data_IF_445732963574
#
_entry.id   IF_445732963574
#
_cell.length_a   1.000
_cell.length_b   1.000
_cell.length_c   1.000
_cell.angle_alpha   90.00
_cell.angle_beta   90.00
_cell.angle_gamma   90.00
#
_symmetry.space_group_name_H-M   'P 1'
#
loop_
_entity.id
_entity.type
_entity.pdbx_description
1 polymer ?
#
# COMPACT_ATOMS: atom_id res chain seq x y z
N UNK A 1 -10.93 9.43 -3.15
CA UNK A 1 -10.95 9.49 -4.39
C UNK A 1 -10.71 8.55 -5.51
N UNK A 2 -9.34 7.58 -5.56
CA UNK A 2 -9.15 6.56 -6.28
C UNK A 2 -9.81 5.28 -5.91
N UNK A 3 -9.79 4.82 -4.49
CA UNK A 3 -10.32 3.40 -4.11
C UNK A 3 -12.07 3.89 -4.04
N UNK A 4 -12.50 4.85 -3.89
CA UNK A 4 -13.91 5.31 -4.09
C UNK A 4 -14.23 4.94 -5.50
N UNK A 5 -13.49 5.10 -6.10
CA UNK A 5 -13.86 4.93 -8.02
C UNK A 5 -14.31 3.84 -8.26
N UNK A 6 -12.69 3.03 -7.94
CA UNK A 6 -12.42 1.57 -7.71
C UNK A 6 -13.44 0.30 -7.36
N UNK A 7 -13.89 0.53 -6.25
CA UNK A 7 -14.84 -0.39 -5.23
C UNK A 7 -15.73 -0.44 -5.98
N UNK A 8 -16.89 0.12 -6.91
CA UNK A 8 -17.88 -0.27 -7.48
C UNK A 8 -17.88 -0.77 -9.24
N UNK A 9 -16.30 -0.84 -9.91
CA UNK A 9 -16.29 -1.09 -10.76
C UNK A 9 -15.22 -2.40 -11.09
N UNK A 10 -14.73 -2.79 -9.72
CA UNK A 10 -13.67 -3.80 -9.63
C UNK A 10 -14.39 -5.07 -9.27
N UNK A 11 -14.17 -5.80 -10.04
CA UNK A 11 -14.54 -7.25 -9.99
C UNK A 11 -14.26 -8.25 -8.65
N UNK A 12 -14.99 -9.50 -9.10
CA UNK A 12 -14.21 -10.55 -7.44
C UNK A 12 -12.98 -11.09 -7.75
N UNK A 13 -12.77 -11.44 -9.16
CA UNK A 13 -11.41 -11.31 -9.78
C UNK A 13 -9.90 -10.44 -9.44
N UNK A 14 -10.14 -9.44 -9.23
CA UNK A 14 -9.24 -8.52 -9.32
C UNK A 14 -9.29 -8.38 -7.78
N UNK A 15 -9.54 -8.75 -6.83
CA UNK A 15 -9.97 -8.85 -5.36
C UNK A 15 -8.79 -10.52 -4.89
N UNK A 16 -9.16 -11.43 -5.31
CA UNK A 16 -8.63 -12.22 -5.49
C UNK A 16 -7.33 -11.54 -6.05
N UNK A 17 -6.83 -11.63 -6.81
CA UNK A 17 -5.46 -11.10 -7.46
C UNK A 17 -4.72 -10.47 -5.99
N UNK A 18 -5.22 -9.17 -5.53
CA UNK A 18 -4.69 -8.20 -4.59
C UNK A 18 -4.84 -8.98 -3.46
N UNK A 19 -5.81 -9.81 -2.95
CA UNK A 19 -5.71 -11.16 -1.84
C UNK A 19 -4.61 -12.39 -2.04
N UNK A 20 -4.17 -12.28 -3.13
CA UNK A 20 -2.64 -13.03 -3.84
C UNK A 20 -1.04 -12.76 -3.55
N UNK A 21 -0.99 -11.43 -3.99
CA UNK A 21 -0.24 -10.36 -3.40
C UNK A 21 -0.29 -9.73 -1.96
N UNK A 22 -0.98 -9.81 -1.39
CA UNK A 22 -1.06 -9.61 -0.34
C UNK A 22 -0.30 -10.99 0.62
N UNK A 23 -0.54 -12.32 0.72
CA UNK A 23 -0.63 -13.28 0.61
C UNK A 23 0.90 -13.34 0.94
N UNK A 24 2.03 -12.83 -0.47
CA UNK A 24 3.13 -12.98 -0.55
C UNK A 24 3.69 -12.06 0.15
N UNK A 25 3.24 -11.21 0.09
CA UNK A 25 4.20 -9.49 0.81
C UNK A 25 4.24 -9.46 2.38
N UNK A 26 3.21 -10.90 2.60
CA UNK A 26 3.21 -11.10 4.23
C UNK A 26 3.80 -12.53 4.06
N UNK A 27 5.20 -12.98 3.77
CA UNK A 27 5.74 -13.95 3.60
C UNK A 27 7.27 -13.66 4.60
N UNK A 28 6.80 -14.85 5.47
CA UNK A 28 8.56 -14.56 6.75
C UNK A 28 9.95 -13.92 5.71
N UNK A 29 10.54 -13.50 6.58
CA UNK A 29 12.09 -13.23 5.27
C UNK A 29 11.85 -12.58 4.00
N UNK A 30 10.75 -12.47 3.45
CA UNK A 30 11.11 -11.59 2.40
C UNK A 30 11.83 -10.39 1.96
N UNK A 31 12.35 -10.62 0.80
CA UNK A 31 13.87 -9.67 0.86
C UNK A 31 13.25 -8.06 0.29
N UNK A 32 13.69 -6.80 1.11
CA UNK A 32 13.40 -5.52 0.68
C UNK A 32 12.84 -5.39 -0.52
N UNK A 33 13.33 -5.87 -1.72
CA UNK A 33 13.65 -5.46 -3.12
C UNK A 33 12.20 -5.93 -3.49
N UNK A 34 11.84 -7.22 -3.19
CA UNK A 34 10.66 -8.30 -3.28
C UNK A 34 9.61 -7.83 -2.58
N UNK A 35 9.45 -7.64 -1.25
CA UNK A 35 8.65 -6.72 -0.66
C UNK A 35 8.05 -5.78 -1.02
N UNK A 36 8.66 -4.70 -1.57
CA UNK A 36 9.12 -3.27 -2.03
C UNK A 36 8.32 -3.02 -3.50
N UNK A 37 8.44 -4.15 -4.34
CA UNK A 37 7.97 -4.57 -5.55
C UNK A 37 6.31 -4.85 -5.46
N UNK A 38 5.98 -5.96 -4.19
CA UNK A 38 4.76 -6.37 -3.84
C UNK A 38 3.98 -5.44 -3.39
N UNK A 39 4.33 -4.82 -2.48
CA UNK A 39 3.51 -3.30 -1.68
C UNK A 39 3.14 -2.60 -2.88
N UNK A 40 3.97 -2.33 -4.02
CA UNK A 40 3.41 -1.76 -5.34
C UNK A 40 2.64 -2.50 -5.71
N UNK A 41 2.54 -3.60 -6.04
CA UNK A 41 1.80 -3.97 -6.80
C UNK A 41 0.45 -4.16 -6.44
N UNK A 42 -0.05 -4.62 -4.81
CA UNK A 42 -0.78 -4.25 -4.04
C UNK A 42 -1.44 -3.16 -4.23
N UNK A 43 -1.14 -1.94 -3.83
CA UNK A 43 -1.69 -0.56 -4.31
C UNK A 43 -2.19 -0.47 -6.05
N UNK A 44 -1.68 -0.84 -6.46
CA UNK A 44 -1.27 -0.77 -8.09
C UNK A 44 -2.96 -1.56 -8.38
N UNK A 45 -2.43 -2.64 -8.15
CA UNK A 45 -4.17 -3.68 -7.62
C UNK A 45 -5.34 -3.33 -7.28
N UNK A 46 -5.11 -2.14 -6.17
CA UNK A 46 -6.86 -1.79 -5.52
C UNK A 46 -7.26 -0.49 -6.50
N UNK A 47 -6.23 0.12 -7.56
CA UNK A 47 -6.65 1.34 -8.11
C UNK A 47 -6.76 1.08 -9.75
N UNK A 48 -6.60 -0.57 -9.93
CA UNK A 48 -6.51 -0.79 -11.11
C UNK A 48 -7.43 -0.08 -12.17
N UNK A 49 -8.60 -0.09 -11.47
CA UNK A 49 -9.80 -0.03 -11.95
C UNK A 49 -10.24 1.55 -11.63
N UNK A 50 -9.56 2.72 -11.12
CA UNK A 50 -10.16 3.77 -11.18
C UNK A 50 -9.44 4.03 -12.56
N UNK A 51 -10.41 4.83 -13.24
CA UNK A 51 -9.82 5.02 -14.96
C UNK A 51 -9.60 6.48 -14.38
N UNK A 52 -8.01 6.95 -13.89
CA UNK A 52 -7.08 7.79 -13.57
C UNK A 52 -5.53 8.02 -13.95
N UNK A 53 -5.22 7.65 -14.98
CA UNK A 53 -3.85 7.50 -14.75
C UNK A 53 -2.76 8.50 -14.82
N UNK A 54 -3.32 9.61 -14.85
CA UNK A 54 -2.69 10.93 -14.05
C UNK A 54 -2.11 10.18 -12.63
N UNK A 55 -3.41 10.35 -11.89
CA UNK A 55 -2.95 9.78 -10.65
C UNK A 55 -2.26 8.41 -10.34
N UNK A 56 -2.27 7.38 -11.04
CA UNK A 56 -1.47 5.95 -11.17
C UNK A 56 0.38 6.61 -11.29
N UNK A 57 0.15 7.37 -12.50
CA UNK A 57 1.59 8.07 -12.11
C UNK A 57 2.38 8.52 -11.09
N UNK A 58 1.19 9.45 -10.64
CA UNK A 58 2.10 9.95 -9.38
C UNK A 58 2.08 9.13 -7.98
N UNK A 59 1.24 8.43 -8.00
CA UNK A 59 1.48 6.96 -6.56
C UNK A 59 2.97 6.46 -7.18
N UNK A 60 2.79 6.33 -8.62
CA UNK A 60 4.15 5.24 -8.75
C UNK A 60 5.53 6.16 -8.65
N UNK A 61 5.46 7.15 -8.75
CA UNK A 61 6.54 7.97 -8.98
C UNK A 61 6.80 7.96 -7.08
N UNK A 62 5.84 8.67 -6.06
CA UNK A 62 5.86 8.29 -5.09
C UNK A 62 6.72 6.84 -4.09
N UNK A 63 5.47 6.09 -4.78
CA UNK A 63 6.40 5.00 -4.42
C UNK A 63 8.13 4.57 -4.34
N UNK A 64 8.19 4.65 -6.03
CA UNK A 64 9.72 4.22 -6.08
C UNK A 64 10.68 5.73 -5.35
N UNK A 65 10.14 6.62 -5.10
CA UNK A 65 11.06 7.65 -4.06
C UNK A 65 11.15 7.14 -3.15
N UNK A 66 10.19 6.81 -2.09
CA UNK A 66 9.92 5.92 -1.35
C UNK A 66 10.67 4.87 -0.75
N UNK A 67 11.06 4.15 -1.73
CA UNK A 67 12.16 2.65 -1.51
C UNK A 67 13.32 3.02 -0.66
N UNK A 68 13.91 4.43 -0.75
CA UNK A 68 15.65 4.31 -0.11
C UNK A 68 14.65 4.36 1.26
N UNK A 69 13.94 5.05 1.82
CA UNK A 69 13.74 5.40 3.28
C UNK A 69 13.26 4.17 3.72
N UNK A 70 12.08 3.69 3.07
CA UNK A 70 11.50 2.28 3.71
C UNK A 70 12.31 1.06 4.04
N UNK A 71 13.74 1.25 3.35
CA UNK A 71 15.17 0.42 3.50
C UNK A 71 15.84 0.82 4.64
N UNK A 72 16.44 2.16 4.72
CA UNK A 72 16.88 2.85 6.09
C UNK A 72 15.56 2.61 7.45
N UNK A 73 14.53 2.90 7.52
CA UNK A 73 13.48 2.54 8.43
C UNK A 73 12.87 0.70 8.60
N UNK A 74 13.45 0.30 7.77
CA UNK A 74 13.67 -1.49 8.08
C UNK A 74 14.93 -1.83 8.88
N UNK A 75 16.02 -1.28 8.55
CA UNK A 75 17.29 -1.13 8.90
C UNK A 75 17.31 -0.87 10.35
N UNK A 76 16.66 0.25 10.94
CA UNK A 76 16.69 0.58 12.48
C UNK A 76 15.48 0.22 13.04
N UNK A 77 14.76 -1.20 12.56
CA UNK A 77 14.47 -1.79 13.37
C UNK A 77 13.12 -1.34 13.66
N UNK A 78 12.09 -0.68 13.17
CA UNK A 78 11.02 0.55 13.03
C UNK A 78 9.98 -0.39 12.71
N UNK A 79 9.80 -1.70 12.61
CA UNK A 79 8.53 -2.58 12.00
C UNK A 79 7.42 -1.74 11.49
N UNK A 80 7.77 -0.63 10.31
CA UNK A 80 7.09 -0.51 9.34
C UNK A 80 6.19 -1.34 8.66
N UNK A 81 6.48 -2.44 8.51
CA UNK A 81 6.23 -3.82 7.60
C UNK A 81 5.21 -4.55 8.02
N UNK A 82 4.86 -4.65 9.43
CA UNK A 82 3.74 -5.34 10.09
C UNK A 82 2.60 -4.72 10.51
N UNK A 83 2.89 -3.33 10.73
CA UNK A 83 1.93 -2.18 10.85
C UNK A 83 1.20 -1.86 9.39
N UNK A 84 1.78 -2.02 7.90
CA UNK A 84 1.77 -2.13 6.99
C UNK A 84 0.08 -3.13 6.38
N UNK A 85 1.40 -4.32 6.89
CA UNK A 85 0.29 -5.58 6.87
C UNK A 85 -0.96 -5.78 7.43
N UNK A 86 -0.85 -4.95 8.67
CA UNK A 86 -2.37 -5.36 9.29
C UNK A 86 -3.30 -3.89 8.77
N UNK A 87 -3.08 -2.77 7.98
CA UNK A 87 -3.94 -2.20 7.15
C UNK A 87 -4.17 -2.70 5.98
N UNK A 88 -3.52 -3.24 5.27
CA UNK A 88 -3.66 -4.23 3.81
C UNK A 88 -4.83 -4.62 3.95
N UNK A 89 -4.65 -6.08 5.16
CA UNK A 89 -6.11 -6.92 5.34
C UNK A 89 -7.30 -6.27 5.63
N UNK A 90 -7.08 -5.26 5.86
CA UNK A 90 -8.37 -4.25 6.88
C UNK A 90 -9.06 -3.30 5.06
N UNK A 91 -7.72 -2.65 4.91
CA UNK A 91 -8.41 -2.38 3.00
C UNK A 91 -8.97 -3.73 2.34
N UNK A 92 -8.32 -4.80 2.10
CA UNK A 92 -8.58 -5.76 0.95
C UNK A 92 -10.18 -6.27 1.76
N UNK A 93 -10.12 -6.80 2.90
CA UNK A 93 -11.41 -7.16 3.77
C UNK A 93 -13.00 -6.12 3.64
N UNK A 94 -12.46 -4.75 3.61
CA UNK A 94 -13.48 -3.53 3.32
C UNK A 94 -13.76 -3.17 1.54
N UNK A 95 -12.68 -3.53 1.02
CA UNK A 95 -13.23 -3.69 -0.68
C UNK A 95 -13.90 -4.96 -0.92
N UNK A 96 -13.65 -6.05 -0.53
CA UNK A 96 -14.35 -6.70 -0.71
C UNK A 96 -15.70 -7.06 0.04
N UNK A 97 -16.23 -6.42 0.96
CA UNK A 97 -17.31 -5.83 1.95
C UNK A 97 -18.43 -4.73 0.57
N UNK A 98 -17.11 -3.99 0.03
CA UNK A 98 -17.80 -2.88 -0.86
C UNK A 98 -18.01 -1.80 0.34
N UNK A 99 -17.61 -1.78 1.53
CA UNK A 99 -17.61 -1.38 2.97
C UNK A 99 -16.47 -0.01 2.17
N UNK A 100 -16.66 1.16 1.45
CA UNK A 100 -16.37 1.98 0.85
C UNK A 100 -16.06 2.92 1.74
N UNK A 101 -16.43 3.17 2.73
CA UNK A 101 -16.13 4.18 3.80
C UNK A 101 -14.75 3.59 4.79
N UNK A 102 -14.98 2.31 5.09
CA UNK A 102 -13.83 1.82 5.80
C UNK A 102 -12.58 1.74 5.14
N UNK A 103 -12.68 1.53 3.74
CA UNK A 103 -11.76 1.19 2.69
C UNK A 103 -10.71 2.44 2.57
N UNK A 104 -11.31 3.88 2.30
CA UNK A 104 -11.18 4.96 2.19
C UNK A 104 -10.39 5.46 3.33
N UNK A 105 -11.06 4.88 4.26
CA UNK A 105 -10.25 5.59 5.64
C UNK A 105 -9.33 5.17 5.93
N UNK A 106 -8.85 3.52 6.33
CA UNK A 106 -7.87 2.74 6.25
C UNK A 106 -6.63 3.33 5.26
N UNK A 107 -7.02 3.09 4.24
CA UNK A 107 -6.03 3.77 3.07
C UNK A 107 -5.17 5.02 3.40
N UNK A 108 -6.38 6.43 3.71
CA UNK A 108 -5.64 7.41 3.96
C UNK A 108 -5.31 7.53 5.40
N UNK A 109 -5.06 6.67 6.85
CA UNK A 109 -4.18 6.28 7.63
C UNK A 109 -3.17 5.86 7.18
N UNK A 110 -3.14 5.23 6.45
CA UNK A 110 -1.90 3.97 5.42
C UNK A 110 -0.52 4.66 5.21
N UNK A 111 -1.45 5.90 4.06
CA UNK A 111 -0.75 6.52 3.59
C UNK A 111 -0.11 7.97 4.23
N UNK A 112 -0.72 8.23 5.13
CA UNK A 112 -0.56 9.37 6.09
C UNK A 112 1.01 9.11 6.60
N UNK A 113 0.60 7.99 7.64
CA UNK A 113 1.71 7.22 8.35
C UNK A 113 2.72 6.61 7.53
N UNK A 114 2.33 6.25 6.78
CA UNK A 114 4.09 5.63 5.87
C UNK A 114 4.50 7.52 5.20
N UNK A 115 3.70 8.22 5.09
CA UNK A 115 4.85 9.66 4.88
C UNK A 115 5.60 10.62 6.15
N UNK A 116 4.61 10.17 7.18
CA UNK A 116 5.15 10.50 8.57
C UNK A 116 6.00 9.90 8.92
N UNK A 117 6.47 8.55 9.09
CA UNK A 117 7.57 7.79 8.94
C UNK A 117 8.95 8.65 8.36
N UNK A 118 8.44 8.48 7.17
CA UNK A 118 9.33 8.94 5.97
C UNK A 118 10.17 10.50 6.51
N UNK A 119 9.38 11.27 6.71
CA UNK A 119 9.93 12.82 6.94
C UNK A 119 10.43 12.53 8.71
N UNK A 120 10.12 12.14 9.03
CA UNK A 120 11.09 11.51 10.83
C UNK A 120 12.09 11.06 10.31
N UNK A 121 12.06 9.84 9.62
CA UNK A 121 13.46 9.35 8.91
C UNK A 121 14.48 10.52 8.21
N UNK A 122 13.67 11.34 7.65
CA UNK A 122 14.42 12.51 6.66
C UNK A 122 15.15 13.34 7.90
N UNK A 123 14.43 14.09 8.61
CA UNK A 123 14.53 14.76 9.75
C UNK A 123 16.32 13.80 10.26
N UNK A 124 16.35 13.03 10.56
CA UNK A 124 17.02 12.11 11.49
C UNK A 124 18.52 11.96 11.11
N UNK A 125 18.76 12.45 9.60
CA UNK A 125 19.78 12.22 8.57
C UNK A 125 20.29 13.39 8.49
N UNK A 126 20.31 14.49 9.46
CA UNK A 126 20.86 15.81 9.61
C UNK A 126 21.28 16.40 10.22
#
# INVERSE_FOLDING_TARGET
>A
ILLERAIPLTGATDWLRAGGILAALQAKDLPFHQWHALDYEFHTTLYSQADLPTMKKLAANLHSNLARYYRIYETLGGGFRTEGDAEHLIILEACQAKDTQTAVATLTHHLTRSSQRLLEALRNES
#
